data_IF_752310107523
#
_entry.id   IF_752310107523
#
_cell.length_a   1.000
_cell.length_b   1.000
_cell.length_c   1.000
_cell.angle_alpha   90.00
_cell.angle_beta   90.00
_cell.angle_gamma   90.00
#
_symmetry.space_group_name_H-M   'P 1'
#
loop_
_entity.id
_entity.type
_entity.pdbx_description
1 polymer ?
#
# COMPACT_ATOMS: atom_id res chain seq x y z
N UNK A 1 9.29 18.81 31.99
CA UNK A 1 9.25 17.63 31.14
C UNK A 1 7.73 17.24 30.43
N UNK A 2 6.36 17.40 30.92
CA UNK A 2 5.60 16.95 29.77
C UNK A 2 5.61 17.56 28.07
N UNK A 3 6.63 18.31 27.81
CA UNK A 3 6.93 19.08 26.80
C UNK A 3 7.86 18.03 26.19
N UNK A 4 8.62 17.42 26.36
CA UNK A 4 9.74 16.51 25.84
C UNK A 4 9.40 15.53 26.02
N UNK A 5 8.40 14.76 26.53
CA UNK A 5 7.90 13.72 26.14
C UNK A 5 6.50 13.47 25.42
N UNK A 6 6.24 14.72 25.08
CA UNK A 6 4.66 14.75 23.50
C UNK A 6 5.79 15.14 22.61
N UNK A 7 6.75 15.32 22.63
CA UNK A 7 8.04 15.75 21.29
C UNK A 7 8.06 14.11 21.08
N UNK A 8 9.00 13.32 21.93
CA UNK A 8 9.36 12.18 21.86
C UNK A 8 8.48 11.23 21.29
N UNK A 9 6.86 11.21 22.12
CA UNK A 9 5.81 10.05 21.28
C UNK A 9 5.72 10.25 19.90
N UNK A 10 6.00 12.32 19.41
CA UNK A 10 5.24 12.24 17.98
C UNK A 10 6.54 12.01 16.85
N UNK A 11 7.67 12.13 17.74
CA UNK A 11 8.92 11.46 16.47
C UNK A 11 8.87 10.11 16.85
N UNK A 12 8.63 9.20 17.55
CA UNK A 12 7.91 7.86 17.49
C UNK A 12 6.86 7.42 16.73
N UNK A 13 5.96 8.10 16.84
CA UNK A 13 4.46 8.19 16.26
C UNK A 13 4.80 8.01 14.53
N UNK A 14 5.85 9.12 14.20
CA UNK A 14 6.67 9.34 12.50
C UNK A 14 7.31 8.37 11.92
N UNK A 15 8.41 7.73 12.91
CA UNK A 15 9.25 6.75 12.81
C UNK A 15 8.27 5.89 12.44
N UNK A 16 7.33 5.09 13.29
CA UNK A 16 6.52 3.98 13.43
C UNK A 16 5.98 4.00 11.59
N UNK A 17 5.40 5.43 11.58
CA UNK A 17 4.60 5.65 10.40
C UNK A 17 5.70 5.68 9.12
N UNK A 18 6.47 6.06 9.02
CA UNK A 18 7.66 6.27 8.05
C UNK A 18 8.43 4.22 7.82
N UNK A 19 9.10 3.46 9.01
CA UNK A 19 9.27 2.22 8.84
C UNK A 19 7.81 1.44 7.96
N UNK A 20 6.77 1.83 8.34
CA UNK A 20 5.41 0.88 7.68
C UNK A 20 4.60 1.29 6.89
N UNK A 21 6.12 2.44 6.29
CA UNK A 21 5.19 3.59 4.80
C UNK A 21 4.85 2.46 4.03
N UNK A 22 3.74 2.90 2.51
CA UNK A 22 3.79 2.01 1.17
C UNK A 22 4.94 1.50 0.61
N UNK A 23 5.81 2.49 0.69
CA UNK A 23 7.20 2.41 0.06
C UNK A 23 8.24 1.00 0.33
N UNK A 24 7.85 1.10 1.53
CA UNK A 24 8.66 -0.18 2.28
C UNK A 24 8.00 -1.34 1.75
N UNK A 25 6.79 -0.56 2.27
CA UNK A 25 5.70 -2.17 1.83
C UNK A 25 5.32 -2.87 0.77
N UNK A 26 5.52 -1.97 -0.57
CA UNK A 26 5.86 -2.21 -1.88
C UNK A 26 7.24 -3.09 -2.41
N UNK A 27 7.92 -2.38 -1.87
CA UNK A 27 9.35 -3.05 -1.87
C UNK A 27 9.39 -4.37 -1.05
N UNK A 28 9.13 -5.00 0.10
CA UNK A 28 9.03 -6.15 0.21
C UNK A 28 8.12 -6.85 -0.54
N UNK A 29 6.98 -6.62 -0.88
CA UNK A 29 5.84 -7.34 -1.52
C UNK A 29 6.78 -7.39 -3.17
N UNK A 30 7.64 -6.87 -3.68
CA UNK A 30 8.26 -7.24 -4.96
C UNK A 30 8.96 -8.35 -4.16
N UNK A 31 10.06 -8.50 -3.24
CA UNK A 31 10.24 -9.49 -2.85
C UNK A 31 9.89 -10.93 -2.63
N UNK A 32 8.45 -10.68 -2.16
CA UNK A 32 7.51 -11.57 -1.89
C UNK A 32 7.17 -12.32 -3.20
N UNK A 33 6.87 -11.41 -3.94
CA UNK A 33 6.44 -11.80 -5.39
C UNK A 33 7.58 -12.63 -6.62
N UNK A 34 8.84 -12.07 -6.21
CA UNK A 34 9.85 -13.23 -6.75
C UNK A 34 10.17 -14.36 -6.27
N UNK A 35 9.66 -14.53 -5.16
CA UNK A 35 9.75 -15.71 -4.59
C UNK A 35 9.35 -16.53 -4.11
N UNK A 36 7.58 -16.16 -4.33
CA UNK A 36 6.22 -16.97 -3.87
C UNK A 36 6.23 -17.52 -5.61
N UNK A 37 5.95 -16.93 -6.84
CA UNK A 37 5.68 -16.73 -8.08
C UNK A 37 6.82 -17.72 -8.87
N UNK A 38 8.17 -17.36 -8.54
CA UNK A 38 8.72 -18.12 -9.16
C UNK A 38 9.57 -17.18 -10.07
N UNK A 39 9.26 -15.69 -10.50
CA UNK A 39 9.40 -14.86 -11.24
C UNK A 39 10.49 -14.29 -11.19
N UNK A 40 10.70 -14.20 -12.84
CA UNK A 40 12.47 -13.41 -13.14
C UNK A 40 12.53 -11.97 -12.26
N UNK A 41 13.46 -10.94 -11.87
CA UNK A 41 13.54 -9.48 -11.69
C UNK A 41 12.79 -8.87 -12.82
N UNK A 42 13.12 -9.33 -14.45
CA UNK A 42 12.58 -8.72 -15.89
C UNK A 42 11.19 -8.93 -15.73
N UNK A 43 10.68 -9.84 -15.80
CA UNK A 43 9.62 -10.14 -15.46
C UNK A 43 8.44 -8.99 -14.58
N UNK A 44 8.84 -9.78 -13.51
CA UNK A 44 8.57 -8.68 -12.65
C UNK A 44 9.00 -7.22 -12.73
N UNK A 45 9.48 -6.40 -13.36
CA UNK A 45 10.06 -5.36 -13.42
C UNK A 45 8.60 -5.10 -15.09
N UNK A 46 8.32 -6.03 -15.63
CA UNK A 46 7.62 -5.67 -16.68
C UNK A 46 6.22 -5.39 -16.26
N UNK A 47 6.19 -6.27 -15.58
CA UNK A 47 4.29 -6.22 -14.89
C UNK A 47 4.43 -5.02 -13.92
N UNK A 48 5.50 -4.53 -13.47
CA UNK A 48 5.18 -3.88 -13.02
C UNK A 48 5.47 -2.03 -12.51
N UNK A 49 6.26 -2.30 -14.00
CA UNK A 49 6.78 -0.26 -14.52
C UNK A 49 5.13 -0.20 -14.96
N UNK A 50 4.08 -0.58 -15.48
CA UNK A 50 3.02 0.36 -16.44
C UNK A 50 2.20 0.98 -14.85
N UNK A 51 2.12 0.59 -13.70
CA UNK A 51 1.94 1.23 -12.39
C UNK A 51 2.63 1.99 -11.86
N UNK A 52 4.36 1.30 -11.24
CA UNK A 52 4.83 2.06 -10.74
C UNK A 52 5.63 3.39 -11.11
N UNK A 53 6.23 3.04 -12.54
CA UNK A 53 6.41 4.71 -13.32
C UNK A 53 5.83 5.59 -12.80
N UNK A 54 4.73 5.61 -13.71
CA UNK A 54 3.47 6.81 -13.40
C UNK A 54 3.27 6.94 -12.27
N UNK A 55 2.66 6.22 -11.12
CA UNK A 55 2.37 6.86 -9.84
C UNK A 55 3.67 7.60 -9.33
N UNK A 56 5.00 7.26 -9.43
CA UNK A 56 5.89 7.30 -8.98
C UNK A 56 6.22 8.80 -9.42
N UNK A 57 6.34 8.96 -10.81
CA UNK A 57 6.45 10.01 -11.34
C UNK A 57 5.47 10.75 -11.00
N UNK A 58 4.09 10.82 -10.91
CA UNK A 58 3.30 11.59 -10.16
C UNK A 58 3.69 12.52 -9.36
N UNK A 59 3.45 11.81 -8.23
CA UNK A 59 3.91 11.46 -6.77
C UNK A 59 5.29 12.69 -6.35
N UNK A 60 6.55 12.26 -7.53
CA UNK A 60 7.43 13.04 -7.53
C UNK A 60 7.62 14.50 -7.76
N UNK A 61 6.46 14.43 -9.01
CA UNK A 61 6.05 16.22 -9.57
C UNK A 61 5.48 16.75 -8.30
N UNK A 62 4.42 16.30 -8.08
CA UNK A 62 3.03 16.83 -7.54
C UNK A 62 3.81 17.31 -6.32
N UNK A 63 4.58 16.14 -5.39
CA UNK A 63 4.56 16.65 -3.58
C UNK A 63 6.33 17.20 -3.82
N UNK A 64 7.05 16.93 -4.21
CA UNK A 64 8.36 17.23 -4.65
C UNK A 64 8.64 18.70 -5.08
N UNK A 65 8.56 18.60 -6.31
CA UNK A 65 8.96 19.67 -7.41
C UNK A 65 7.44 20.67 -7.35
N UNK A 66 6.55 20.46 -7.27
CA UNK A 66 5.36 21.68 -7.72
C UNK A 66 5.04 21.71 -6.43
N UNK A 67 5.06 20.63 -5.29
CA UNK A 67 4.55 20.74 -3.93
C UNK A 67 3.11 21.75 -4.22
N UNK A 68 2.41 20.95 -4.95
CA UNK A 68 0.62 21.50 -4.77
C UNK A 68 -0.27 20.04 -4.23
N UNK A 69 0.57 19.10 -3.44
CA UNK A 69 0.16 18.04 -2.82
C UNK A 69 1.15 17.64 -1.51
N UNK A 70 0.61 17.23 -0.22
CA UNK A 70 1.03 16.44 0.86
C UNK A 70 1.18 15.38 0.63
N UNK A 71 2.72 15.32 0.86
CA UNK A 71 3.24 13.12 1.26
C UNK A 71 2.27 12.38 1.35
N UNK A 72 0.91 12.73 2.52
CA UNK A 72 -0.17 12.10 3.29
C UNK A 72 -1.31 11.95 1.86
N UNK A 73 -1.05 12.70 1.13
CA UNK A 73 -1.88 12.59 0.44
C UNK A 73 -3.81 12.94 1.21
N UNK A 74 -3.80 13.89 1.95
CA UNK A 74 -4.40 14.56 2.80
C UNK A 74 -6.19 14.34 2.37
N UNK A 75 -5.96 15.39 1.32
CA UNK A 75 -7.25 15.59 0.00
C UNK A 75 -7.55 14.31 -0.88
N UNK A 76 -8.55 13.57 -0.57
CA UNK A 76 -9.29 12.49 -1.56
C UNK A 76 -8.98 12.92 -2.67
N UNK A 77 -9.17 14.58 -3.27
CA UNK A 77 -8.97 14.90 -4.77
C UNK A 77 -7.72 14.39 -5.29
N UNK A 78 -6.66 14.88 -4.34
CA UNK A 78 -5.24 14.40 -4.41
C UNK A 78 -5.03 13.05 -4.63
N UNK A 79 -5.77 11.81 -4.14
CA UNK A 79 -5.73 10.52 -4.57
C UNK A 79 -5.83 10.13 -5.65
N UNK A 80 -6.77 10.60 -6.38
CA UNK A 80 -7.39 10.55 -7.44
C UNK A 80 -6.73 9.77 -8.88
N UNK A 81 -5.77 11.12 -9.12
CA UNK A 81 -4.90 10.85 -10.50
C UNK A 81 -4.21 9.35 -9.62
N UNK A 82 -3.25 8.92 -8.48
CA UNK A 82 -2.70 8.20 -7.99
C UNK A 82 -3.46 6.78 -8.18
N UNK A 83 -4.67 6.69 -8.10
CA UNK A 83 -5.44 5.19 -8.18
C UNK A 83 -5.99 4.83 -9.68
N UNK A 84 -6.18 6.26 -10.15
CA UNK A 84 -6.43 5.67 -11.77
C UNK A 84 -5.30 5.30 -12.46
N UNK A 85 -3.99 6.02 -11.94
CA UNK A 85 -2.95 5.61 -12.84
C UNK A 85 -2.20 4.09 -12.63
N UNK A 86 -2.93 4.15 -11.22
CA UNK A 86 -2.18 2.36 -10.35
C UNK A 86 -3.47 1.31 -11.44
N UNK A 87 -4.56 1.99 -11.26
CA UNK A 87 -5.98 0.97 -11.74
C UNK A 87 -5.42 0.37 -13.79
N UNK A 88 -5.00 2.02 -14.32
CA UNK A 88 -4.71 1.84 -15.60
C UNK A 88 -3.36 1.67 -16.07
N UNK A 89 -2.36 0.87 -14.79
CA UNK A 89 -1.38 0.27 -15.12
C UNK A 89 -1.49 -1.37 -14.60
N UNK A 90 -2.04 -1.38 -13.85
CA UNK A 90 -3.08 -3.14 -13.30
C UNK A 90 -3.46 -4.00 -14.75
N UNK A 91 -4.38 -2.55 -15.37
CA UNK A 91 -5.27 -3.30 -16.44
C UNK A 91 -4.15 -3.75 -17.90
N UNK A 92 -3.07 -2.80 -17.46
CA UNK A 92 -1.34 -3.45 -18.28
C UNK A 92 -0.99 -4.52 -17.65
N UNK A 93 -0.48 -4.36 -16.74
CA UNK A 93 -0.06 -5.63 -16.55
C UNK A 93 -0.30 -7.45 -16.36
N UNK A 94 -1.98 -6.92 -15.86
CA UNK A 94 -2.58 -8.12 -16.26
C UNK A 94 -2.45 -9.25 -17.01
N UNK A 95 -2.41 -8.81 -18.51
CA UNK A 95 -2.83 -9.17 -19.89
C UNK A 95 -1.44 -9.58 -19.88
N UNK A 96 -0.18 -8.71 -19.55
CA UNK A 96 1.57 -8.77 -19.96
C UNK A 96 2.04 -9.95 -19.08
N UNK A 97 0.72 -10.87 -17.92
CA UNK A 97 1.40 -11.88 -16.94
C UNK A 97 0.63 -12.82 -17.91
N UNK A 98 -0.05 -13.46 -18.12
CA UNK A 98 -0.55 -14.38 -18.70
C UNK A 98 0.24 -15.65 -19.29
N UNK A 99 1.71 -15.04 -19.99
CA UNK A 99 2.16 -16.11 -20.50
C UNK A 99 3.54 -16.11 -19.38
N UNK A 100 3.60 -15.93 -17.95
CA UNK A 100 4.71 -15.74 -17.02
C UNK A 100 4.10 -16.52 -16.11
N UNK A 101 2.98 -16.57 -15.39
CA UNK A 101 2.61 -17.51 -14.02
C UNK A 101 1.41 -17.05 -13.82
N UNK A 102 0.32 -18.36 -13.74
CA UNK A 102 -0.99 -18.07 -13.49
C UNK A 102 -0.91 -17.44 -12.37
N UNK A 103 -0.48 -18.06 -11.35
CA UNK A 103 -0.17 -17.48 -9.73
C UNK A 103 -0.25 -16.13 -9.91
N UNK A 104 0.54 -15.74 -10.72
CA UNK A 104 0.96 -13.56 -10.74
C UNK A 104 -0.04 -13.14 -11.39
N UNK A 105 -0.64 -13.57 -12.40
CA UNK A 105 -2.30 -13.31 -13.02
C UNK A 105 -3.20 -13.17 -11.97
N UNK A 106 -3.76 -13.97 -11.25
CA UNK A 106 -4.26 -14.17 -10.18
C UNK A 106 -4.09 -13.03 -9.27
N UNK A 107 -3.11 -13.07 -8.62
CA UNK A 107 -2.97 -12.05 -7.83
C UNK A 107 -2.79 -10.61 -8.62
N UNK A 108 -2.13 -10.15 -9.38
CA UNK A 108 -2.15 -8.88 -10.45
C UNK A 108 -3.86 -8.58 -10.66
N UNK A 109 -4.68 -9.26 -10.57
CA UNK A 109 -6.29 -9.54 -10.45
C UNK A 109 -6.56 -8.82 -9.18
N UNK A 110 -6.45 -9.88 -8.03
CA UNK A 110 -7.00 -9.07 -6.76
C UNK A 110 -6.15 -7.54 -6.86
N UNK A 111 -5.20 -7.11 -7.06
CA UNK A 111 -4.75 -6.18 -6.86
C UNK A 111 -5.56 -5.18 -7.77
N UNK A 112 -6.22 -5.51 -8.88
CA UNK A 112 -6.83 -4.70 -9.89
C UNK A 112 -8.49 -4.52 -8.62
N UNK A 113 -8.90 -5.49 -8.22
CA UNK A 113 -10.04 -5.86 -7.41
C UNK A 113 -9.74 -4.41 -6.31
N UNK A 114 -8.72 -5.06 -5.62
CA UNK A 114 -8.76 -3.72 -4.72
C UNK A 114 -8.72 -2.56 -4.93
N UNK A 115 -7.94 -2.29 -5.63
CA UNK A 115 -7.41 -0.88 -6.27
C UNK A 115 -8.96 0.06 -6.68
N UNK A 116 -10.07 -0.73 -7.76
CA UNK A 116 -11.19 -0.27 -7.94
C UNK A 116 -11.72 -0.17 -6.60
N UNK A 117 -12.11 -1.33 -5.46
CA UNK A 117 -12.75 -1.12 -4.51
C UNK A 117 -12.14 0.40 -3.93
N UNK A 118 -10.96 0.26 -3.58
CA UNK A 118 -10.25 1.48 -3.21
C UNK A 118 -10.65 2.95 -3.49
N UNK A 119 -10.96 2.98 -4.87
CA UNK A 119 -11.30 4.25 -5.30
C UNK A 119 -12.53 4.41 -5.27
N UNK A 120 -13.77 2.99 -4.87
CA UNK A 120 -14.88 3.90 -5.29
C UNK A 120 -15.03 4.14 -4.02
N UNK A 121 -14.63 3.36 -3.00
CA UNK A 121 -14.43 3.84 -1.22
C UNK A 121 -14.03 5.34 -1.28
N UNK A 122 -12.82 5.90 -2.14
CA UNK A 122 -12.20 7.32 -2.07
C UNK A 122 -12.89 8.05 -2.55
N UNK A 123 -14.16 7.52 -3.40
CA UNK A 123 -15.23 8.61 -4.13
C UNK A 123 -15.95 8.98 -2.88
N UNK A 124 -16.19 8.33 -2.15
CA UNK A 124 -17.41 8.97 -0.61
C UNK A 124 -17.02 9.33 0.94
N UNK A 125 -15.49 8.46 0.39
CA UNK A 125 -14.98 8.64 2.29
C UNK A 125 -13.11 8.37 1.99
N UNK A 126 -12.37 8.38 2.78
CA UNK A 126 -11.00 8.35 2.94
C UNK A 126 -10.34 7.25 3.13
N UNK A 127 -9.71 6.29 2.95
CA UNK A 127 -9.48 5.03 3.55
C UNK A 127 -7.60 4.88 3.63
N UNK A 128 -7.31 4.31 4.91
CA UNK A 128 -5.49 4.58 5.61
C UNK A 128 -4.70 3.74 4.40
N UNK A 129 -4.05 4.00 3.59
CA UNK A 129 -3.21 3.37 2.62
C UNK A 129 -2.31 3.05 3.16
N UNK A 130 -0.96 3.63 4.27
CA UNK A 130 -0.49 2.55 5.39
C UNK A 130 -1.05 1.66 5.47
N UNK A 131 -2.34 1.48 6.28
CA UNK A 131 -2.96 0.19 6.57
C UNK A 131 -3.01 -0.93 5.71
N UNK A 132 -3.64 -0.15 4.02
CA UNK A 132 -3.92 -1.30 2.66
C UNK A 132 -2.79 -1.87 2.95
N UNK A 133 -1.28 -0.95 2.96
CA UNK A 133 -0.34 -1.83 2.22
C UNK A 133 0.42 -2.99 2.97
N UNK A 134 0.45 -2.14 4.73
CA UNK A 134 0.44 -2.91 5.31
C UNK A 134 0.12 -4.65 5.42
N UNK A 135 -1.46 -4.52 5.63
CA UNK A 135 -2.21 -4.92 5.72
C UNK A 135 -1.81 -6.46 4.68
N UNK A 136 -1.92 -5.72 3.51
CA UNK A 136 -1.24 -6.46 2.21
C UNK A 136 -0.39 -7.58 2.30
N UNK A 137 0.75 -7.15 2.81
CA UNK A 137 2.15 -7.21 3.04
C UNK A 137 1.93 -8.91 3.84
N UNK A 138 1.18 -8.71 4.74
CA UNK A 138 1.16 -9.65 6.03
C UNK A 138 0.29 -10.32 5.50
N UNK A 139 -0.82 -10.19 4.85
CA UNK A 139 -1.05 -11.60 3.93
C UNK A 139 -0.26 -11.98 3.54
N UNK A 140 0.43 -11.39 2.50
CA UNK A 140 0.88 -11.91 1.32
C UNK A 140 1.64 -12.81 1.89
N UNK A 141 2.74 -12.72 3.31
CA UNK A 141 3.48 -13.67 3.82
C UNK A 141 3.23 -14.43 4.32
N UNK A 142 1.81 -14.27 4.94
CA UNK A 142 1.35 -15.88 5.05
C UNK A 142 0.83 -16.44 4.27
N UNK A 143 -0.23 -16.08 3.34
CA UNK A 143 -0.29 -17.03 2.36
C UNK A 143 0.26 -17.22 1.17
N UNK A 144 1.54 -16.94 0.85
CA UNK A 144 2.51 -17.08 -0.71
C UNK A 144 3.98 -17.87 0.29
N UNK A 145 4.34 -17.35 1.51
CA UNK A 145 5.32 -17.90 2.15
C UNK A 145 5.16 -18.58 3.52
N UNK A 146 4.36 -18.34 3.93
CA UNK A 146 4.70 -18.94 5.38
C UNK A 146 3.18 -18.89 6.35
N UNK A 147 2.48 -19.51 6.76
CA UNK A 147 0.94 -19.19 7.42
C UNK A 147 1.06 -18.34 9.05
N UNK A 148 2.22 -18.90 9.31
CA UNK A 148 2.78 -17.99 10.38
C UNK A 148 3.26 -17.03 10.64
N UNK A 149 3.65 -15.90 9.29
CA UNK A 149 3.97 -15.02 9.85
C UNK A 149 2.66 -13.76 9.49
N UNK A 150 2.02 -14.74 9.59
CA UNK A 150 0.22 -13.77 10.57
C UNK A 150 0.67 -13.38 11.08
N UNK A 151 1.65 -13.50 12.41
CA UNK A 151 2.01 -12.64 13.81
C UNK A 151 2.30 -11.58 13.30
N UNK A 152 2.92 -11.41 12.21
CA UNK A 152 3.30 -9.82 11.56
C UNK A 152 1.89 -8.73 11.96
N UNK A 153 0.91 -8.89 12.38
CA UNK A 153 -0.21 -8.56 12.85
C UNK A 153 0.10 -7.66 14.04
N UNK A 154 0.77 -7.90 14.88
CA UNK A 154 1.03 -7.62 15.99
C UNK A 154 1.45 -6.46 16.03
N UNK A 155 2.16 -6.02 15.16
CA UNK A 155 2.35 -4.23 14.46
C UNK A 155 1.44 -3.39 14.15
N UNK A 156 0.13 -4.18 13.68
CA UNK A 156 -1.07 -3.56 13.28
C UNK A 156 -1.14 -2.32 14.51
N UNK A 157 -1.31 -2.85 15.58
CA UNK A 157 -1.58 -1.63 17.37
C UNK A 157 -0.49 -0.36 17.39
N UNK A 158 0.76 -0.44 17.38
CA UNK A 158 1.28 0.60 16.91
C UNK A 158 0.89 2.08 15.52
N UNK A 159 1.11 0.51 14.51
CA UNK A 159 0.64 1.33 13.55
C UNK A 159 -0.66 2.29 13.87
N UNK A 160 -1.80 1.71 13.96
CA UNK A 160 -2.86 2.47 14.50
C UNK A 160 -2.80 3.84 15.45
N UNK A 161 -2.26 3.60 16.62
CA UNK A 161 -1.62 4.49 17.37
C UNK A 161 -1.12 5.65 17.04
N UNK A 162 0.05 5.08 16.07
CA UNK A 162 0.92 6.16 15.17
C UNK A 162 0.01 7.15 13.96
N UNK A 163 -1.23 6.60 13.30
CA UNK A 163 -1.74 7.13 12.44
C UNK A 163 -2.93 8.09 13.21
N UNK A 164 -3.81 7.57 14.33
CA UNK A 164 -4.51 8.11 15.07
C UNK A 164 -3.73 9.43 15.91
N UNK A 165 -2.21 9.47 16.69
CA UNK A 165 -1.96 10.62 17.32
C UNK A 165 -1.01 11.44 16.18
N UNK A 166 -0.95 11.26 15.31
CA UNK A 166 -0.48 11.77 14.19
C UNK A 166 -1.73 12.95 13.83
N UNK A 167 -3.06 12.18 13.84
CA UNK A 167 -4.38 12.89 13.33
C UNK A 167 -4.61 12.82 12.08
N UNK A 168 -4.32 11.59 11.61
CA UNK A 168 -4.11 11.54 10.22
C UNK A 168 -5.53 10.39 9.54
N UNK A 169 -6.12 9.88 10.58
CA UNK A 169 -7.35 8.74 10.25
C UNK A 169 -7.84 8.89 11.16
N UNK A 170 -9.04 8.45 10.90
CA UNK A 170 -10.18 7.87 12.63
C UNK A 170 -10.04 6.11 12.45
N UNK A 171 -10.31 6.11 13.53
CA UNK A 171 -10.33 4.19 13.75
C UNK A 171 -11.02 4.04 12.39
N UNK A 172 -11.81 4.43 12.09
CA UNK A 172 -12.67 3.51 11.18
C UNK A 172 -12.17 3.76 9.36
N UNK A 173 -11.43 4.88 9.24
CA UNK A 173 -10.54 4.37 7.90
C UNK A 173 -9.47 3.53 8.24
N UNK A 174 -8.75 3.65 9.14
CA UNK A 174 -7.79 2.96 9.59
C UNK A 174 -8.51 0.72 9.55
N UNK A 175 -9.40 1.05 9.84
CA UNK A 175 -10.27 -0.62 9.98
C UNK A 175 -10.70 -0.66 8.70
N UNK A 176 -11.21 -0.25 7.52
CA UNK A 176 -11.48 -0.73 6.61
C UNK A 176 -10.44 -0.72 5.94
N UNK A 177 -8.90 0.06 5.57
CA UNK A 177 -7.87 0.14 5.12
C UNK A 177 -7.10 -1.37 5.62
N UNK A 178 -7.82 -1.47 6.73
CA UNK A 178 -6.71 -3.08 7.11
C UNK A 178 -8.03 -4.52 6.79
N UNK A 179 -9.01 -4.03 6.46
CA UNK A 179 -9.81 -5.43 6.51
C UNK A 179 -10.32 -5.37 4.51
N UNK A 180 -9.98 -4.74 3.84
CA UNK A 180 -10.10 -4.61 2.21
C UNK A 180 -9.10 -5.69 1.92
N UNK A 181 -7.88 -5.15 2.15
CA UNK A 181 -6.55 -5.89 1.47
C UNK A 181 -6.74 -7.67 2.15
N UNK A 182 -7.41 -8.18 3.31
CA UNK A 182 -7.52 -9.26 3.67
C UNK A 182 -8.66 -10.32 2.90
N UNK A 183 -9.44 -9.68 2.97
CA UNK A 183 -10.77 -9.97 2.12
C UNK A 183 -10.46 -10.54 0.97
N UNK A 184 -9.75 -9.61 -0.05
CA UNK A 184 -9.19 -9.67 -1.46
C UNK A 184 -8.00 -10.86 -1.65
N UNK A 185 -7.37 -11.24 -0.93
CA UNK A 185 -6.07 -11.95 -0.76
C UNK A 185 -6.38 -13.22 -0.79
N UNK A 186 -6.88 -13.67 0.41
CA UNK A 186 -7.61 -15.20 0.82
C UNK A 186 -8.67 -15.52 -0.71
#
# INVERSE_FOLDING_TARGET
>A
MARTTVKDKRELARTVSLILNPAVMIALQMMIIIRAFAVTPEQLFKVSLPFLLPVSCYIIIMVFVLKKVDYDFTSRMSRWPVLILAIGGLLISVPASLQMAPELTGFLMRMLVLFVLIATVTFYWKVSLHMVFFSMTVMMLAVYIQQSLIVMYVFLPLLYWARIYLHKHTPSQLLLGTILPVLVII
#
